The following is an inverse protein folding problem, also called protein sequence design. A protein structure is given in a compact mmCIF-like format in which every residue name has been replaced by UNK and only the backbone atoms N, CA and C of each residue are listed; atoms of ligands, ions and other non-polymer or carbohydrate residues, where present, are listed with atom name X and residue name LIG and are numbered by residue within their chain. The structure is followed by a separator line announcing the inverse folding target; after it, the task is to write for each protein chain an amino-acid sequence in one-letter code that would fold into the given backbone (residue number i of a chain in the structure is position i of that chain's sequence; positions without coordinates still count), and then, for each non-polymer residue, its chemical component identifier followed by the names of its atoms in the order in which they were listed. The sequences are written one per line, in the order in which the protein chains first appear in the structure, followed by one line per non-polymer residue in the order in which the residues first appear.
data_IF_759321526333
#
_entry.id   IF_759321526333
#
_cell.length_a   1.000
_cell.length_b   1.000
_cell.length_c   1.000
_cell.angle_alpha   90.00
_cell.angle_beta   90.00
_cell.angle_gamma   90.00
#
_symmetry.space_group_name_H-M   'P 1'
#
loop_
_entity.id
_entity.type
_entity.pdbx_description
1 polymer ?
#
# COMPACT_ATOMS: atom_id res chain seq x y z
N UNK A 1 1.24 24.65 6.66
CA UNK A 1 0.44 23.47 6.79
C UNK A 1 0.59 22.03 6.80
N UNK A 2 -0.34 20.84 7.72
CA UNK A 2 -0.32 19.79 7.63
C UNK A 2 -1.33 19.56 5.97
N UNK A 3 -0.95 18.70 5.40
CA UNK A 3 -1.86 18.16 4.18
C UNK A 3 -2.26 16.70 4.14
N UNK A 4 -3.20 16.38 4.94
CA UNK A 4 -3.38 15.03 4.48
C UNK A 4 -3.59 14.30 3.22
N UNK A 5 -4.57 15.37 2.64
CA UNK A 5 -4.76 14.73 1.08
C UNK A 5 -3.52 14.28 0.26
N UNK A 6 -2.86 15.22 0.22
CA UNK A 6 -1.70 15.36 -0.44
C UNK A 6 -0.56 13.89 -0.17
N UNK A 7 -1.03 13.89 1.34
CA UNK A 7 0.27 12.70 2.27
C UNK A 7 -0.29 11.42 1.07
N UNK A 8 -1.89 11.34 1.36
CA UNK A 8 -2.36 9.72 0.82
C UNK A 8 -2.08 9.68 -0.92
N UNK A 9 -2.19 11.22 -1.28
CA UNK A 9 -2.05 10.73 -2.94
C UNK A 9 -0.35 10.23 -3.49
N UNK A 10 0.52 11.06 -2.62
CA UNK A 10 1.81 11.01 -2.59
C UNK A 10 2.01 9.34 -2.14
N UNK A 11 1.68 8.69 -1.01
CA UNK A 11 1.37 7.30 -0.65
C UNK A 11 1.25 6.81 -1.98
N UNK A 12 -0.61 6.76 -2.67
CA UNK A 12 -0.73 5.75 -3.84
C UNK A 12 0.56 6.51 -4.70
N UNK A 13 1.08 7.53 -4.90
CA UNK A 13 2.07 7.40 -6.09
C UNK A 13 3.19 6.82 -6.10
N UNK A 14 3.34 6.06 -4.62
CA UNK A 14 4.43 5.54 -4.67
C UNK A 14 4.45 4.18 -5.38
N UNK A 15 3.04 3.90 -4.73
CA UNK A 15 2.65 2.33 -5.62
C UNK A 15 2.65 2.73 -6.82
N UNK A 16 2.05 3.56 -7.22
CA UNK A 16 1.70 3.65 -9.13
C UNK A 16 3.35 3.34 -9.57
N UNK A 17 3.97 4.01 -9.13
CA UNK A 17 5.53 4.35 -9.86
C UNK A 17 6.40 3.09 -9.61
N UNK A 18 5.92 2.00 -8.80
CA UNK A 18 6.63 0.78 -8.93
C UNK A 18 6.45 -0.18 -9.64
N UNK A 19 7.96 -0.91 -10.05
CA UNK A 19 7.15 -2.44 -10.95
C UNK A 19 6.68 -3.39 -10.06
N UNK A 20 7.16 -3.45 -8.45
CA UNK A 20 6.86 -4.40 -7.89
C UNK A 20 6.78 -3.76 -6.46
N UNK A 21 5.82 -4.40 -5.23
CA UNK A 21 5.35 -3.22 -4.36
C UNK A 21 4.92 -4.11 -3.22
N UNK A 22 5.55 -3.94 -1.99
CA UNK A 22 4.92 -4.84 -0.97
C UNK A 22 5.00 -4.30 0.86
N UNK A 23 4.37 -4.66 1.48
CA UNK A 23 3.98 -3.89 2.88
C UNK A 23 4.51 -5.11 4.29
N UNK A 24 5.21 -4.43 4.61
CA UNK A 24 5.44 -5.14 6.08
C UNK A 24 4.38 -5.03 7.28
N UNK A 25 3.32 -5.42 7.56
CA UNK A 25 2.56 -4.58 8.80
C UNK A 25 3.03 -5.19 10.01
N UNK A 26 3.72 -4.49 11.06
CA UNK A 26 4.01 -4.63 12.44
C UNK A 26 2.49 -4.73 13.16
N UNK A 27 1.51 -5.43 13.46
CA UNK A 27 0.38 -4.99 14.61
C UNK A 27 -0.68 -4.71 13.00
N UNK A 28 -1.37 -3.72 13.55
CA UNK A 28 -2.75 -3.38 12.68
C UNK A 28 -3.05 -2.01 12.95
N UNK A 29 -4.66 -1.55 13.03
CA UNK A 29 -4.69 -0.39 13.14
C UNK A 29 -4.90 0.28 12.03
N UNK A 30 -4.69 2.09 12.42
CA UNK A 30 -4.51 2.82 11.32
C UNK A 30 -3.26 2.73 10.21
N UNK A 31 -2.27 2.59 10.89
CA UNK A 31 -0.90 2.30 10.14
C UNK A 31 -1.28 0.78 9.09
N UNK A 32 -1.69 0.15 9.27
CA UNK A 32 -2.15 -1.23 8.50
C UNK A 32 -3.03 -0.47 6.92
N UNK A 33 -4.12 0.04 7.37
CA UNK A 33 -5.13 0.64 7.11
C UNK A 33 -4.73 1.69 5.60
N UNK A 34 -3.80 2.48 6.57
CA UNK A 34 -3.00 3.86 5.86
C UNK A 34 -2.26 3.40 4.65
N UNK A 35 -1.10 1.87 4.94
CA UNK A 35 -0.80 1.51 3.77
C UNK A 35 -1.79 0.18 2.59
N UNK A 36 -2.43 0.47 3.03
CA UNK A 36 -3.48 -0.77 2.31
C UNK A 36 -3.64 -0.25 1.43
N UNK A 37 -4.45 1.68 1.88
CA UNK A 37 -5.63 2.08 0.84
C UNK A 37 -5.30 2.26 -0.65
N UNK A 38 -3.57 2.74 -0.64
CA UNK A 38 -3.07 2.82 -1.73
C UNK A 38 -3.76 2.30 -2.78
N UNK A 39 -3.85 1.45 -2.92
CA UNK A 39 -4.72 0.55 -3.94
C UNK A 39 -6.06 0.89 -4.66
N UNK A 40 -6.84 0.78 -3.62
CA UNK A 40 -8.33 1.30 -3.72
C UNK A 40 -8.35 2.84 -4.34
N UNK A 41 -7.34 3.56 -3.54
CA UNK A 41 -7.23 5.16 -4.06
C UNK A 41 -7.04 5.31 -5.82
N UNK A 42 -6.34 4.05 -5.95
CA UNK A 42 -5.72 4.40 -7.53
C UNK A 42 -6.56 3.48 -8.52
N UNK A 43 -7.32 2.52 -8.13
CA UNK A 43 -8.82 1.85 -8.57
C UNK A 43 -10.08 2.32 -9.03
N UNK A 44 -10.43 2.63 -7.38
CA UNK A 44 -12.01 3.23 -7.05
C UNK A 44 -11.60 4.51 -7.26
N UNK A 45 -10.72 5.53 -6.91
CA UNK A 45 -11.29 6.80 -6.75
C UNK A 45 -10.76 7.43 -7.83
N UNK A 46 -9.11 7.15 -8.14
CA UNK A 46 -8.65 8.01 -9.54
C UNK A 46 -8.65 7.11 -10.84
N UNK A 47 -9.65 5.60 -10.74
CA UNK A 47 -10.03 4.94 -11.75
C UNK A 47 -9.01 4.18 -13.07
N UNK A 48 -7.35 3.62 -11.92
CA UNK A 48 -6.60 3.72 -12.72
C UNK A 48 -6.34 2.21 -12.92
N UNK A 49 -6.70 1.05 -12.52
CA UNK A 49 -6.54 -0.26 -12.47
C UNK A 49 -5.04 -0.96 -12.61
N UNK A 50 -4.33 0.11 -11.34
CA UNK A 50 -3.21 -0.22 -11.32
C UNK A 50 -3.09 -1.43 -10.39
N UNK A 51 -3.85 -1.86 -9.28
CA UNK A 51 -4.14 -2.62 -8.46
C UNK A 51 -3.69 -2.30 -7.18
N UNK A 52 -3.77 -3.30 -6.40
CA UNK A 52 -3.04 -3.21 -4.88
C UNK A 52 -1.29 -3.76 -5.01
N UNK A 53 -1.06 -4.15 -3.77
CA UNK A 53 0.16 -4.61 -3.45
C UNK A 53 0.22 -5.83 -4.04
N UNK A 54 1.51 -6.08 -4.64
CA UNK A 54 2.11 -7.79 -5.12
C UNK A 54 2.57 -8.50 -3.56
N UNK A 55 2.83 -7.99 -2.67
CA UNK A 55 3.38 -8.76 -1.29
C UNK A 55 2.91 -8.15 -0.12
N UNK A 56 2.75 -8.92 0.74
CA UNK A 56 1.79 -8.84 2.24
C UNK A 56 2.65 -9.33 3.32
N UNK A 57 3.50 -8.94 4.30
CA UNK A 57 3.73 -10.02 5.18
C UNK A 57 3.21 -9.01 6.39
N UNK A 58 1.95 -9.61 7.42
CA UNK A 58 1.06 -9.08 8.47
C UNK A 58 1.78 -9.68 9.75
N UNK A 59 2.28 -9.24 10.49
CA UNK A 59 2.57 -10.21 12.27
C UNK A 59 2.02 -9.35 12.79
N UNK A 60 1.14 -9.81 13.54
CA UNK A 60 -0.37 -9.48 14.03
C UNK A 60 -0.47 -10.44 15.21
N UNK A 61 -1.10 -9.85 16.75
CA UNK A 61 -2.17 -10.64 17.81
C UNK A 61 -3.30 -10.66 17.40
N UNK A 62 -3.86 -9.39 16.97
CA UNK A 62 -5.67 -9.35 16.30
C UNK A 62 -5.88 -10.91 15.78
N UNK A 63 -7.01 -11.76 15.82
CA UNK A 63 -7.12 -12.38 15.56
C UNK A 63 -8.34 -11.84 14.61
N UNK A 64 -8.80 -13.34 13.52
CA UNK A 64 -9.95 -12.76 12.54
C UNK A 64 -11.41 -12.82 13.01
N UNK A 65 -11.83 -13.65 14.02
CA UNK A 65 -12.81 -14.06 14.54
C UNK A 65 -13.55 -12.87 15.09
N UNK A 66 -12.91 -11.61 15.50
CA UNK A 66 -13.91 -10.88 15.99
C UNK A 66 -13.93 -9.64 14.69
N UNK A 67 -13.92 -10.05 14.00
CA UNK A 67 -14.08 -8.93 12.40
C UNK A 67 -13.61 -7.82 12.71
N UNK A 68 -12.52 -7.27 13.38
CA UNK A 68 -11.67 -6.06 13.74
C UNK A 68 -10.66 -5.97 12.64
N UNK A 69 -10.68 -4.44 11.99
CA UNK A 69 -9.94 -4.09 11.06
C UNK A 69 -8.22 -4.90 10.94
N UNK A 70 -7.70 -4.29 12.39
CA UNK A 70 -6.44 -5.41 12.66
C UNK A 70 -6.38 -6.93 12.30
N UNK A 71 -7.27 -7.62 12.59
CA UNK A 71 -7.51 -9.26 12.31
C UNK A 71 -8.02 -9.82 10.62
N UNK A 72 -8.30 -8.14 10.04
CA UNK A 72 -8.72 -9.13 8.77
C UNK A 72 -7.84 -9.55 7.95
N UNK A 73 -8.49 -10.40 7.14
CA UNK A 73 -7.60 -11.84 6.49
C UNK A 73 -7.25 -11.01 5.06
N UNK A 74 -6.46 -11.23 4.62
CA UNK A 74 -5.73 -10.92 3.27
C UNK A 74 -6.55 -11.73 2.05
N UNK A 75 -7.62 -12.24 2.11
CA UNK A 75 -8.69 -13.05 1.50
C UNK A 75 -9.60 -11.75 1.20
N UNK A 76 -10.07 -11.03 2.34
CA UNK A 76 -10.91 -9.88 2.90
C UNK A 76 -10.05 -8.58 2.07
N UNK A 77 -8.69 -8.28 1.90
CA UNK A 77 -8.19 -7.31 1.28
C UNK A 77 -8.17 -7.44 -0.20
N UNK A 78 -8.24 -8.88 -1.21
CA UNK A 78 -8.44 -8.68 -2.41
C UNK A 78 -10.07 -7.83 -3.00
N UNK A 79 -10.79 -8.25 -2.12
CA UNK A 79 -12.10 -7.69 -3.02
C UNK A 79 -12.20 -6.01 -2.77
N UNK A 80 -11.32 -5.59 -1.44
CA UNK A 80 -11.23 -4.50 -1.74
C UNK A 80 -10.20 -3.52 -3.02
N UNK A 81 -9.29 -4.60 -3.70
CA UNK A 81 -8.35 -4.15 -4.45
C UNK A 81 -7.10 -3.66 -3.88
N UNK A 82 -6.69 -4.43 -2.15
CA UNK A 82 -5.70 -3.68 -1.79
C UNK A 82 -4.31 -4.28 -1.68
N UNK A 83 -4.56 -5.40 -2.89
CA UNK A 83 -4.01 -6.48 -3.19
C UNK A 83 -4.24 -7.24 -4.37
N UNK A 84 -2.72 -7.37 -5.19
CA UNK A 84 -3.06 -8.16 -6.26
C UNK A 84 -3.59 -9.56 -6.22
N UNK A 85 -3.36 -10.60 -5.90
CA UNK A 85 -3.50 -11.59 -5.26
C UNK A 85 -3.94 -12.01 -4.44
N UNK A 86 -4.80 -12.84 -3.75
CA UNK A 86 -4.90 -13.27 -2.60
C UNK A 86 -4.33 -14.79 -2.03
N UNK A 87 -3.73 -15.49 -2.95
CA UNK A 87 -3.02 -16.94 -2.74
C UNK A 87 -1.30 -16.84 -2.88
N UNK A 88 -0.84 -16.20 -3.47
CA UNK A 88 0.73 -15.40 -3.51
C UNK A 88 1.32 -14.12 -3.02
N UNK A 89 2.09 -14.73 -2.70
CA UNK A 89 2.77 -13.17 -2.49
C UNK A 89 2.29 -12.73 -0.88
N UNK A 90 1.39 -13.87 0.33
CA UNK A 90 0.71 -12.78 1.30
C UNK A 90 1.11 -14.10 2.26
N UNK A 91 1.40 -13.39 3.44
CA UNK A 91 1.33 -13.98 4.30
C UNK A 91 1.01 -13.30 6.09
N UNK A 92 0.20 -14.17 6.82
CA UNK A 92 0.16 -13.38 7.95
C UNK A 92 0.63 -14.47 9.01
N UNK A 93 1.18 -13.57 10.24
CA UNK A 93 2.02 -14.38 11.25
C UNK A 93 1.53 -13.87 12.50
N UNK A 94 0.65 -14.72 13.27
CA UNK A 94 -0.09 -14.62 14.27
C UNK A 94 0.90 -14.89 15.61
N UNK A 95 1.41 -13.77 15.78
CA UNK A 95 2.70 -13.47 17.18
C UNK A 95 3.08 -12.39 17.39
N UNK A 96 3.33 -11.79 18.35
CA UNK A 96 4.21 -10.16 19.44
C UNK A 96 4.97 -10.08 18.29
N UNK A 97 5.15 -9.04 18.00
CA UNK A 97 5.83 -8.07 16.68
C UNK A 97 7.28 -8.10 17.65
N UNK A 98 7.63 -8.02 18.99
CA UNK A 98 8.79 -8.22 19.81
C UNK A 98 9.62 -8.99 19.39
N UNK A 99 8.77 -10.50 18.99
CA UNK A 99 9.39 -11.83 18.74
C UNK A 99 9.61 -12.36 17.32
N UNK A 100 8.63 -11.59 16.43
CA UNK A 100 8.65 -12.15 14.96
C UNK A 100 9.56 -11.52 14.08
N UNK A 101 9.19 -9.67 14.48
CA UNK A 101 10.32 -9.11 13.45
C UNK A 101 11.80 -8.90 13.94
N UNK A 102 12.67 -9.03 14.99
CA UNK A 102 13.54 -9.29 15.00
C UNK A 102 14.59 -11.02 14.38
N UNK A 103 13.87 -11.78 14.49
CA UNK A 103 13.86 -13.34 13.42
C UNK A 103 13.25 -12.80 12.62
N UNK A 104 12.55 -12.63 11.72
CA UNK A 104 12.70 -11.89 10.00
C UNK A 104 14.04 -10.92 10.00
N UNK A 105 13.81 -9.82 10.79
CA UNK A 105 15.00 -9.08 10.82
C UNK A 105 16.76 -9.93 10.14
N UNK A 106 17.04 -10.67 11.39
CA UNK A 106 18.28 -10.98 11.56
C UNK A 106 18.32 -12.49 10.07
N UNK A 107 17.25 -13.17 9.48
CA UNK A 107 17.15 -13.90 8.61
C UNK A 107 17.54 -13.22 7.04
N UNK A 108 16.91 -11.59 7.05
CA UNK A 108 16.84 -11.12 5.95
C UNK A 108 18.43 -10.24 5.97
N UNK A 109 19.05 -9.97 7.38
CA UNK A 109 20.20 -9.57 7.07
C UNK A 109 21.08 -10.19 7.03
N UNK A 110 21.28 -11.82 7.39
CA UNK A 110 22.04 -12.58 7.41
C UNK A 110 22.14 -13.35 5.91
N UNK A 111 20.71 -13.36 4.93
CA UNK A 111 20.85 -14.23 3.97
C UNK A 111 20.72 -13.50 2.64
N UNK A 112 20.91 -11.87 2.28
CA UNK A 112 20.35 -11.22 1.91
C UNK A 112 21.78 -10.43 1.25
N UNK A 113 21.73 -9.86 0.33
CA UNK A 113 23.11 -8.64 -0.77
C UNK A 113 22.55 -7.28 0.18
N UNK A 114 23.00 -6.24 0.87
CA UNK A 114 22.43 -5.08 0.70
C UNK A 114 22.54 -4.34 -0.46
N UNK A 115 21.39 -3.84 -0.34
CA UNK A 115 20.57 -3.15 -1.34
C UNK A 115 20.37 -1.65 -1.27
N UNK A 116 20.86 -1.05 -2.13
CA UNK A 116 21.09 0.78 -2.32
C UNK A 116 20.01 0.98 -1.72
N UNK A 117 19.77 1.72 -1.03
CA UNK A 117 18.26 2.61 -0.73
C UNK A 117 17.66 3.58 -1.69
N UNK A 118 16.14 3.42 -1.64
CA UNK A 118 15.74 3.86 -3.09
C UNK A 118 15.44 5.46 -2.91
N UNK A 119 15.70 6.21 -1.74
CA UNK A 119 15.35 7.36 -0.85
C UNK A 119 13.91 7.91 -1.87
N UNK A 120 12.64 7.08 -1.62
CA UNK A 120 11.52 7.77 -2.29
C UNK A 120 10.89 8.82 -1.55
N UNK A 121 11.43 9.32 -0.69
CA UNK A 121 10.88 10.56 0.05
C UNK A 121 11.22 11.61 -0.64
N UNK A 122 12.51 11.58 -1.40
CA UNK A 122 13.26 12.70 -1.94
C UNK A 122 12.67 13.03 -3.39
N UNK A 123 11.71 11.71 -4.10
CA UNK A 123 11.22 11.76 -5.25
C UNK A 123 9.42 12.07 -5.41
N UNK A 124 9.38 12.41 -4.35
CA UNK A 124 7.23 12.33 -4.00
C UNK A 124 6.97 13.64 -5.05
N UNK A 125 7.36 14.79 -4.88
CA UNK A 125 7.07 15.24 -6.14
C UNK A 125 6.89 15.10 -7.48
N UNK A 126 7.81 14.50 -8.03
CA UNK A 126 8.21 13.98 -9.41
C UNK A 126 6.89 12.14 -9.33
N UNK A 127 7.13 11.53 -8.57
CA UNK A 127 6.06 10.52 -8.18
C UNK A 127 4.79 11.53 -8.53
N UNK A 128 4.00 11.89 -7.48
CA UNK A 128 2.99 13.25 -7.49
C UNK A 128 2.66 13.61 -8.92
N UNK A 129 3.88 13.89 -9.53
CA UNK A 129 3.65 14.83 -10.54
C UNK A 129 3.28 14.06 -11.64
N UNK A 130 4.07 12.87 -11.86
CA UNK A 130 3.43 11.54 -12.36
C UNK A 130 2.11 11.33 -12.80
N UNK A 131 1.68 10.89 -11.41
CA UNK A 131 0.29 10.58 -11.07
C UNK A 131 -0.60 11.50 -11.65
N UNK A 132 -0.67 12.68 -11.38
CA UNK A 132 -1.84 14.16 -11.00
C UNK A 132 -1.52 14.08 -12.94
N UNK A 133 -0.28 14.19 -13.41
CA UNK A 133 -0.57 14.45 -14.79
C UNK A 133 -1.46 13.72 -15.93
N UNK A 134 -0.96 12.40 -15.29
CA UNK A 134 -1.77 11.06 -16.38
C UNK A 134 -3.49 11.43 -15.79
N UNK A 135 -4.00 11.14 -14.76
CA UNK A 135 -5.14 11.49 -13.98
C UNK A 135 -5.66 12.93 -15.09
N UNK A 136 -5.18 13.61 -15.27
CA UNK A 136 -5.57 14.90 -15.42
C UNK A 136 -5.86 14.84 -17.54
N UNK A 137 -4.88 14.07 -17.88
CA UNK A 137 -4.54 13.23 -19.38
C UNK A 137 -6.00 12.88 -19.76
N UNK A 138 -6.35 11.67 -18.95
CA UNK A 138 -6.93 10.78 -18.95
C UNK A 138 -8.81 11.71 -19.69
N UNK A 139 -9.11 11.39 -20.97
CA UNK A 139 -10.70 12.07 -21.55
C UNK A 139 -11.24 12.26 -20.49
N UNK A 140 -11.65 10.72 -19.80
CA UNK A 140 -12.83 10.54 -19.17
C UNK A 140 -13.41 11.46 -17.72
N UNK A 141 -11.66 11.71 -17.06
CA UNK A 141 -11.80 12.99 -16.19
C UNK A 141 -11.46 14.35 -16.64
N UNK A 142 -10.97 14.83 -17.84
CA UNK A 142 -11.10 16.06 -18.42
C UNK A 142 -12.74 16.52 -18.35
N UNK A 143 -13.47 15.81 -19.02
CA UNK A 143 -15.37 16.20 -19.26
C UNK A 143 -15.57 16.44 -18.07
N UNK A 144 -15.30 15.98 -16.64
CA UNK A 144 -15.83 16.33 -15.18
C UNK A 144 -15.27 17.91 -15.15
N UNK A 145 -14.17 18.02 -14.73
CA UNK A 145 -13.45 19.34 -14.58
C UNK A 145 -14.06 20.54 -15.37
N UNK A 146 -14.79 20.56 -16.38
CA UNK A 146 -14.98 21.43 -17.24
C UNK A 146 -16.35 21.62 -16.89
N UNK A 147 -17.28 20.20 -16.47
CA UNK A 147 -18.59 20.65 -15.75
C UNK A 147 -19.11 21.05 -14.84
N UNK A 148 -17.78 21.81 -13.86
CA UNK A 148 -17.57 21.91 -12.96
C UNK A 148 -17.33 23.31 -12.56
N UNK A 149 -16.94 23.96 -13.83
CA UNK A 149 -16.81 25.52 -13.79
C UNK A 149 -18.07 26.03 -14.71
#
# INVERSE_FOLDING_TARGET
SLDFVREIIEQAAILYDSKKSGILELGGGVPKNTAQQTGPLLDQILRRDDGGQDYVIQITDARPDTGGLSGATLQEGKSWGKVQDAHHGMVTVYADATIAFPILALYVLSNQKTRKPKKLYKKLDKMYGKLSKDYFKNPANKKKVKKRN
#
